data_IF_667249307460
#
_entry.id   IF_667249307460
#
_cell.length_a   1.000
_cell.length_b   1.000
_cell.length_c   1.000
_cell.angle_alpha   90.00
_cell.angle_beta   90.00
_cell.angle_gamma   90.00
#
_symmetry.space_group_name_H-M   'P 1'
#
loop_
_entity.id
_entity.type
_entity.pdbx_description
1 polymer ?
#
# COMPACT_ATOMS: atom_id res chain seq x y z
N UNK A 1 0.24 7.56 -18.68
CA UNK A 1 -0.61 6.76 -17.58
C UNK A 1 -1.32 7.86 -16.84
N UNK A 2 -2.96 8.14 -17.03
CA UNK A 2 -3.67 8.94 -16.87
C UNK A 2 -3.87 8.76 -15.42
N UNK A 3 -4.03 10.06 -15.02
CA UNK A 3 -4.14 10.55 -13.17
C UNK A 3 -5.38 10.31 -12.89
N UNK A 4 -5.98 9.07 -11.63
CA UNK A 4 -7.27 9.20 -11.19
C UNK A 4 -7.40 9.88 -10.41
N UNK A 5 -6.49 10.10 -9.14
CA UNK A 5 -6.61 10.80 -7.99
C UNK A 5 -5.08 11.23 -7.55
N UNK A 6 -5.02 12.36 -7.04
CA UNK A 6 -3.94 13.11 -6.72
C UNK A 6 -4.16 13.72 -5.51
N UNK A 7 -3.75 13.76 -3.66
CA UNK A 7 -4.75 13.95 -2.67
C UNK A 7 -2.89 14.54 -1.84
N UNK A 8 -3.26 15.41 -1.35
CA UNK A 8 -2.51 15.64 -0.62
C UNK A 8 -2.65 15.85 1.01
N UNK A 9 -3.06 15.99 2.25
CA UNK A 9 -3.34 15.36 3.27
C UNK A 9 -3.67 17.08 3.94
N UNK A 10 -4.97 16.90 4.23
CA UNK A 10 -6.17 17.97 4.74
C UNK A 10 -7.02 17.80 5.28
N UNK A 11 -7.46 18.75 5.93
CA UNK A 11 -8.85 18.52 6.87
C UNK A 11 -9.89 17.72 6.40
N UNK A 12 -10.04 17.41 4.87
CA UNK A 12 -10.91 16.47 4.12
C UNK A 12 -10.52 15.55 3.69
N UNK A 13 -10.05 14.98 4.52
CA UNK A 13 -9.08 13.45 3.92
C UNK A 13 -10.26 12.53 3.85
N UNK A 14 -10.91 12.84 4.53
CA UNK A 14 -11.90 11.20 4.59
C UNK A 14 -12.78 11.82 3.76
N UNK A 15 -13.40 12.34 2.64
CA UNK A 15 -13.96 12.49 1.64
C UNK A 15 -13.30 11.34 0.29
N UNK A 16 -11.74 11.21 0.67
CA UNK A 16 -10.86 10.16 -0.40
C UNK A 16 -10.54 8.36 0.02
N UNK A 17 -10.87 9.34 1.16
CA UNK A 17 -10.65 7.62 2.26
C UNK A 17 -11.55 7.15 3.30
N UNK A 18 -11.71 6.01 3.51
CA UNK A 18 -12.45 5.23 4.66
C UNK A 18 -11.74 4.27 5.44
N UNK A 19 -11.66 4.67 6.78
CA UNK A 19 -11.26 3.90 7.78
C UNK A 19 -11.87 2.18 7.66
N UNK A 20 -10.93 1.91 7.51
CA UNK A 20 -11.41 -0.18 7.90
C UNK A 20 -10.80 -0.11 8.81
N UNK A 21 -9.61 0.08 9.87
CA UNK A 21 -9.48 -0.26 10.80
C UNK A 21 -8.47 0.59 11.37
N UNK A 22 -8.08 0.50 12.98
CA UNK A 22 -7.30 1.31 13.05
C UNK A 22 -7.73 2.72 13.79
N UNK A 23 -6.23 3.34 13.89
CA UNK A 23 -6.88 4.94 14.43
C UNK A 23 -6.02 5.66 13.44
N UNK A 24 -6.66 6.75 12.65
CA UNK A 24 -6.48 7.64 11.68
C UNK A 24 -6.46 9.28 11.73
N UNK A 25 -5.50 10.12 11.38
CA UNK A 25 -5.66 11.19 12.02
C UNK A 25 -4.73 11.95 10.64
N UNK A 26 -5.46 13.47 10.72
CA UNK A 26 -4.53 14.26 10.56
C UNK A 26 -3.89 15.18 10.81
N UNK A 27 -2.32 15.35 10.85
CA UNK A 27 -1.48 15.96 11.82
C UNK A 27 0.35 16.72 10.87
N UNK A 28 -0.16 18.01 10.75
CA UNK A 28 1.24 18.46 10.25
C UNK A 28 1.93 18.57 8.64
N UNK A 29 0.35 18.04 7.90
CA UNK A 29 0.35 18.21 6.76
C UNK A 29 0.97 16.32 6.39
N UNK A 30 0.88 15.42 7.54
CA UNK A 30 0.59 14.12 7.15
C UNK A 30 -0.63 13.33 7.22
N UNK A 31 -0.72 12.49 6.67
CA UNK A 31 -2.10 10.98 7.37
C UNK A 31 -1.16 9.83 7.86
N UNK A 32 -1.65 10.13 9.19
CA UNK A 32 -1.11 9.19 9.96
C UNK A 32 -1.47 8.22 10.50
N UNK A 33 -1.50 7.02 10.14
CA UNK A 33 -1.87 5.43 10.32
C UNK A 33 -1.55 4.82 11.85
N UNK A 34 -2.03 4.56 12.91
CA UNK A 34 -1.46 3.48 14.00
C UNK A 34 -2.61 2.20 14.12
N UNK A 35 -2.11 1.06 14.11
CA UNK A 35 -2.86 0.19 14.45
C UNK A 35 -3.75 0.20 15.81
N UNK A 36 -4.88 -0.55 16.14
CA UNK A 36 -5.76 -0.28 16.91
C UNK A 36 -6.58 -1.67 17.58
N UNK A 37 -5.78 -1.92 18.24
CA UNK A 37 -5.92 -3.74 18.35
C UNK A 37 -4.97 -4.94 17.75
N UNK A 38 -5.95 -5.83 16.98
CA UNK A 38 -5.34 -6.74 16.71
C UNK A 38 -5.52 -7.05 15.27
N UNK A 39 -5.99 -6.28 14.59
CA UNK A 39 -6.17 -6.12 13.07
C UNK A 39 -5.28 -5.26 12.01
N UNK A 40 -4.36 -4.62 12.58
CA UNK A 40 -3.49 -3.53 12.06
C UNK A 40 -4.43 -2.14 11.85
N UNK A 41 -3.90 -1.12 11.30
CA UNK A 41 -4.62 0.17 10.24
C UNK A 41 -4.57 -0.69 9.22
N UNK A 42 -6.15 0.04 8.36
CA UNK A 42 -5.93 -0.60 7.24
C UNK A 42 -7.10 1.03 6.68
N UNK A 43 -6.62 1.68 5.71
CA UNK A 43 -7.07 2.64 4.86
C UNK A 43 -7.17 2.18 3.54
N UNK A 44 -8.30 2.21 3.31
CA UNK A 44 -9.29 2.62 2.01
C UNK A 44 -9.28 3.64 1.20
N UNK A 45 -8.95 3.70 -0.17
CA UNK A 45 -9.65 4.94 -0.93
C UNK A 45 -11.17 4.52 -1.08
N UNK A 46 -12.02 5.63 -1.14
CA UNK A 46 -13.50 5.51 -1.13
C UNK A 46 -13.92 4.89 -2.23
N UNK A 47 -12.91 5.53 -4.00
CA UNK A 47 -12.98 4.98 -4.61
C UNK A 47 -12.85 3.51 -5.07
N UNK A 48 -13.72 2.75 -5.55
CA UNK A 48 -12.74 1.18 -6.15
C UNK A 48 -12.54 1.27 -7.47
N UNK A 49 -11.18 0.57 -8.22
CA UNK A 49 -10.87 0.71 -9.15
C UNK A 49 -11.10 -0.70 -10.08
N UNK A 50 -11.82 -0.92 -11.18
CA UNK A 50 -11.82 -1.66 -12.12
C UNK A 50 -10.91 -1.76 -12.75
N UNK A 51 -9.93 -1.15 -13.21
CA UNK A 51 -8.44 -0.53 -14.05
C UNK A 51 -7.03 -1.20 -12.87
N UNK A 52 -6.18 -1.55 -13.95
CA UNK A 52 -4.69 -1.61 -13.36
C UNK A 52 -4.15 -0.25 -12.76
N UNK A 53 -4.28 -0.06 -11.55
CA UNK A 53 -3.41 1.12 -11.17
C UNK A 53 -2.49 0.82 -10.56
N UNK A 54 -1.62 2.13 -10.57
CA UNK A 54 -0.84 2.74 -9.59
C UNK A 54 -0.65 3.29 -8.17
N UNK A 55 -0.47 2.93 -7.26
CA UNK A 55 -0.55 3.72 -6.17
C UNK A 55 0.93 4.51 -5.77
N UNK A 56 0.90 5.65 -5.94
CA UNK A 56 2.64 6.17 -5.07
C UNK A 56 2.81 6.89 -4.15
N UNK A 57 3.11 7.12 -3.11
CA UNK A 57 3.14 8.01 -2.28
C UNK A 57 4.48 7.89 -1.46
N UNK A 58 4.84 9.42 -0.63
CA UNK A 58 5.25 9.78 0.41
C UNK A 58 5.17 9.34 1.58
N UNK A 59 6.14 8.06 2.45
CA UNK A 59 5.76 7.57 3.33
C UNK A 59 7.33 7.52 4.50
N UNK A 60 6.84 7.78 5.63
CA UNK A 60 7.90 7.13 6.71
C UNK A 60 7.09 6.51 7.62
N UNK A 61 7.94 6.22 8.93
CA UNK A 61 7.29 5.53 10.01
C UNK A 61 8.02 6.75 11.14
N UNK A 62 6.47 6.90 12.14
CA UNK A 62 7.18 7.63 12.78
C UNK A 62 7.65 6.77 14.32
N UNK A 63 9.07 7.19 14.62
CA UNK A 63 9.72 6.62 15.15
C UNK A 63 9.28 6.71 16.94
N UNK A 64 9.09 5.78 17.74
CA UNK A 64 10.28 4.29 17.40
C UNK A 64 9.83 3.51 16.83
N UNK A 65 8.50 3.59 15.95
CA UNK A 65 8.62 2.37 15.13
C UNK A 65 9.25 1.97 13.99
N UNK A 66 9.12 1.11 13.49
CA UNK A 66 10.83 0.73 12.78
C UNK A 66 10.41 0.02 11.45
N UNK A 67 8.91 -0.87 11.27
CA UNK A 67 8.22 -2.09 10.52
C UNK A 67 7.29 -1.17 9.34
N UNK A 68 6.79 -2.02 8.69
CA UNK A 68 5.52 -1.72 8.11
C UNK A 68 5.00 -1.20 7.26
N UNK A 69 5.99 0.11 6.46
CA UNK A 69 6.03 0.74 5.32
C UNK A 69 4.74 0.39 4.62
N UNK A 70 3.44 -0.36 4.92
CA UNK A 70 2.80 -0.75 3.68
C UNK A 70 1.64 -0.10 3.34
N UNK A 71 1.42 -0.77 1.88
CA UNK A 71 0.76 0.06 0.76
C UNK A 71 -0.63 -1.51 0.56
N UNK A 72 -1.49 -1.11 0.50
CA UNK A 72 -2.14 -2.53 -0.25
C UNK A 72 -3.37 -1.54 -1.51
N UNK A 73 -3.30 -2.81 -2.31
CA UNK A 73 -3.85 -2.47 -4.10
C UNK A 73 -4.62 -3.80 -4.46
N UNK A 74 -5.60 -3.37 -5.25
CA UNK A 74 -6.48 -4.52 -5.53
C UNK A 74 -7.51 -4.86 -4.61
N UNK A 75 -7.65 -4.27 -3.81
CA UNK A 75 -7.94 -4.61 -2.56
C UNK A 75 -9.33 -4.70 -1.97
N UNK A 76 -9.51 -5.59 -1.51
CA UNK A 76 -10.84 -6.05 -0.85
C UNK A 76 -11.34 -6.24 1.16
N UNK A 77 -12.71 -5.97 1.05
CA UNK A 77 -13.06 -6.51 2.47
C UNK A 77 -13.81 -7.11 2.71
N UNK A 78 -13.84 -7.95 3.79
CA UNK A 78 -14.58 -9.05 4.28
C UNK A 78 -15.61 -9.19 5.15
N UNK A 79 -16.60 -8.87 5.23
CA UNK A 79 -17.78 -8.05 6.38
C UNK A 79 -18.19 -9.03 7.25
N UNK A 80 -17.42 -10.39 6.58
CA UNK A 80 -17.81 -11.66 7.70
C UNK A 80 -16.77 -11.82 8.86
N UNK A 81 -15.54 -11.69 8.29
CA UNK A 81 -14.55 -11.72 8.62
C UNK A 81 -14.19 -10.00 9.92
N UNK A 82 -14.92 -8.91 9.02
CA UNK A 82 -14.24 -7.70 9.60
C UNK A 82 -12.84 -7.65 9.42
N UNK A 83 -12.32 -8.10 8.20
CA UNK A 83 -11.02 -7.91 7.84
C UNK A 83 -10.66 -7.94 6.42
N UNK A 84 -9.11 -7.51 6.31
CA UNK A 84 -8.74 -7.53 4.57
C UNK A 84 -8.79 -8.80 3.95
N UNK A 85 -9.39 -8.86 3.01
CA UNK A 85 -9.85 -9.96 2.11
C UNK A 85 -8.57 -10.09 0.81
N UNK A 86 -8.95 -10.92 0.09
CA UNK A 86 -8.24 -10.97 -0.61
C UNK A 86 -7.48 -9.86 -1.34
N UNK A 87 -6.29 -9.23 -1.39
CA UNK A 87 -6.04 -8.08 -1.65
C UNK A 87 -4.06 -8.72 -1.96
N UNK A 88 -3.78 -7.47 -2.72
CA UNK A 88 -2.06 -7.67 -2.64
C UNK A 88 -1.72 -6.19 -1.58
N UNK A 89 -0.56 -6.83 -0.84
CA UNK A 89 0.00 -6.03 0.15
C UNK A 89 1.33 -5.93 -0.34
N UNK A 90 1.93 -4.72 -0.12
CA UNK A 90 3.63 -4.62 -0.16
C UNK A 90 4.25 -3.39 0.74
N UNK A 91 5.61 -3.46 1.20
CA UNK A 91 5.85 -2.93 1.94
C UNK A 91 7.37 -3.06 2.61
N UNK A 92 8.14 -2.61 3.15
CA UNK A 92 9.61 -2.12 3.72
C UNK A 92 9.34 -2.45 5.37
N UNK A 93 9.89 -3.58 5.85
CA UNK A 93 10.41 -4.16 6.95
C UNK A 93 8.99 -4.78 7.44
N UNK A 94 8.35 -5.16 6.66
CA UNK A 94 7.27 -6.15 7.12
C UNK A 94 7.17 -7.59 7.32
N UNK A 95 7.99 -7.86 6.77
CA UNK A 95 8.22 -9.61 6.36
C UNK A 95 9.74 -9.82 7.39
N UNK A 96 9.68 -11.15 7.86
CA UNK A 96 10.80 -11.90 8.32
C UNK A 96 11.96 -11.40 8.38
N UNK A 97 12.35 -10.96 9.39
CA UNK A 97 13.91 -10.59 9.23
C UNK A 97 14.27 -9.25 8.70
N UNK A 98 13.34 -8.48 9.05
CA UNK A 98 13.37 -6.70 8.15
C UNK A 98 13.28 -6.88 6.71
N UNK A 99 12.61 -7.63 6.01
CA UNK A 99 12.66 -7.98 4.23
C UNK A 99 11.22 -7.22 4.30
N UNK A 100 11.82 -6.47 3.07
CA UNK A 100 10.78 -6.11 2.19
C UNK A 100 10.13 -6.81 0.89
N UNK A 101 8.88 -6.57 0.38
CA UNK A 101 8.08 -7.56 -0.22
C UNK A 101 6.85 -6.83 -0.99
N UNK A 102 6.08 -8.25 -1.41
CA UNK A 102 4.85 -8.16 -2.01
C UNK A 102 4.41 -9.74 -1.92
N UNK A 103 2.86 -10.06 -1.40
CA UNK A 103 2.26 -10.78 -1.05
C UNK A 103 0.80 -10.72 -1.45
N UNK A 104 -0.20 -11.91 -1.82
CA UNK A 104 -1.49 -12.29 -1.90
C UNK A 104 -1.47 -12.19 -0.79
N UNK A 105 -2.37 -11.44 0.02
CA UNK A 105 -2.98 -11.61 1.21
C UNK A 105 -3.87 -12.60 1.89
N UNK A 106 -3.90 -13.59 2.15
CA UNK A 106 -5.30 -14.70 3.05
C UNK A 106 -5.04 -15.87 1.89
N UNK A 107 -5.12 -15.62 0.22
CA UNK A 107 -5.69 -16.83 -0.09
C UNK A 107 -4.75 -17.91 -0.94
N UNK A 108 -3.22 -17.12 -0.90
CA UNK A 108 -2.57 -18.31 -1.15
C UNK A 108 -0.82 -17.78 -0.73
N UNK A 109 -0.09 -18.95 -0.63
CA UNK A 109 1.49 -18.47 -0.04
C UNK A 109 1.88 -18.17 -1.30
N UNK A 110 1.71 -16.91 -2.00
CA UNK A 110 2.27 -16.20 -3.60
C UNK A 110 2.56 -14.81 -2.57
N UNK A 111 4.22 -14.74 -2.37
CA UNK A 111 4.79 -13.40 -2.45
C UNK A 111 6.43 -14.05 -2.94
N UNK A 112 6.44 -12.46 -2.88
CA UNK A 112 8.30 -12.27 -3.22
C UNK A 112 8.71 -11.08 -2.36
N UNK A 113 10.05 -11.55 -1.47
CA UNK A 113 10.58 -10.70 -0.70
C UNK A 113 11.99 -10.62 -0.79
N UNK A 114 12.19 -9.62 -0.29
CA UNK A 114 14.36 -8.97 -0.62
C UNK A 114 14.87 -8.61 0.77
N UNK A 115 15.84 -8.88 1.07
CA UNK A 115 16.44 -8.35 1.85
C UNK A 115 17.62 -7.28 1.47
N UNK A 116 17.49 -7.08 0.02
CA UNK A 116 18.54 -6.22 -0.92
C UNK A 116 18.40 -5.07 -0.52
N UNK A 117 17.05 -4.40 -0.36
CA UNK A 117 16.73 -3.00 0.23
C UNK A 117 16.45 -2.95 1.91
N UNK A 118 16.90 -2.38 2.40
CA UNK A 118 17.40 -1.56 3.61
C UNK A 118 16.15 -0.61 4.19
N UNK A 119 15.10 -0.64 4.82
CA UNK A 119 14.59 1.02 5.07
C UNK A 119 15.04 1.00 6.16
N UNK A 120 15.25 2.25 6.66
CA UNK A 120 15.99 3.13 7.67
C UNK A 120 14.82 3.66 8.50
N UNK A 121 14.40 3.30 9.65
CA UNK A 121 13.12 3.83 9.93
C UNK A 121 13.10 5.05 10.18
N UNK A 122 11.79 5.80 10.12
CA UNK A 122 11.82 7.25 10.75
C UNK A 122 11.87 8.45 9.02
N UNK A 123 13.02 7.56 7.59
CA UNK A 123 13.25 8.85 6.90
C UNK A 123 12.12 8.41 5.87
N UNK A 124 12.19 9.36 4.88
CA UNK A 124 11.26 9.65 4.21
C UNK A 124 11.49 8.51 2.72
N UNK A 125 10.33 8.27 2.29
CA UNK A 125 11.06 7.57 0.55
C UNK A 125 9.83 7.67 0.50
N UNK A 126 9.88 7.70 -1.37
CA UNK A 126 8.85 7.48 -2.18
C UNK A 126 8.49 6.45 -2.31
N UNK A 127 7.45 5.80 -2.37
CA UNK A 127 6.74 4.17 -2.93
C UNK A 127 5.78 4.75 -4.21
N UNK A 128 6.22 3.57 -4.72
CA UNK A 128 5.50 3.18 -6.04
C UNK A 128 4.63 2.10 -6.19
N UNK A 129 3.58 1.32 -5.93
CA UNK A 129 3.37 -0.17 -6.05
C UNK A 129 2.11 -0.04 -6.85
N UNK A 130 2.10 -0.99 -7.84
CA UNK A 130 0.65 -1.22 -8.58
C UNK A 130 0.82 -2.77 -9.46
N UNK A 131 -0.24 -3.44 -9.98
CA UNK A 131 -0.25 -4.71 -10.83
C UNK A 131 -0.92 -4.07 -12.24
N UNK A 132 -0.31 -4.86 -13.52
CA UNK A 132 -0.86 -4.99 -14.51
C UNK A 132 -1.02 -6.09 -14.57
N UNK A 133 -2.28 -6.75 -14.90
CA UNK A 133 -2.93 -8.14 -15.23
C UNK A 133 -1.98 -8.83 -14.84
N UNK A 134 -1.48 -9.19 -13.21
CA UNK A 134 -1.17 -9.94 -12.62
C UNK A 134 0.08 -9.42 -11.78
N UNK A 135 0.97 -9.16 -12.75
CA UNK A 135 2.35 -8.49 -12.58
C UNK A 135 2.62 -7.70 -11.69
N UNK A 136 2.93 -7.84 -10.40
CA UNK A 136 2.73 -6.29 -9.07
C UNK A 136 4.43 -6.55 -9.60
N UNK A 137 4.42 -4.85 -9.07
CA UNK A 137 5.70 -4.13 -8.83
C UNK A 137 5.76 -3.24 -7.41
N UNK A 138 6.97 -3.15 -6.90
CA UNK A 138 7.26 -2.32 -5.76
C UNK A 138 8.47 -1.23 -6.01
N UNK A 139 8.19 0.04 -6.27
CA UNK A 139 9.54 1.09 -6.20
C UNK A 139 10.02 1.87 -5.31
N UNK A 140 10.79 1.99 -4.71
CA UNK A 140 11.37 2.82 -3.78
C UNK A 140 12.59 4.01 -4.18
N UNK A 141 12.19 5.13 -4.46
CA UNK A 141 13.43 6.13 -4.73
C UNK A 141 13.53 6.14 -6.51
N UNK A 142 12.87 5.43 -7.06
CA UNK A 142 12.73 5.72 -8.21
C UNK A 142 13.69 3.76 -9.04
N UNK A 143 13.87 2.85 -7.90
CA UNK A 143 14.55 1.82 -8.24
C UNK A 143 13.58 0.77 -7.87
N UNK A 144 13.27 -0.17 -8.94
CA UNK A 144 12.90 -1.61 -8.76
C UNK A 144 13.03 -2.27 -7.24
N UNK A 145 12.07 -2.71 -6.27
CA UNK A 145 12.73 -3.18 -5.09
C UNK A 145 12.27 -4.87 -5.30
N UNK A 146 11.17 -4.91 -5.68
CA UNK A 146 11.00 -6.48 -6.16
C UNK A 146 9.31 -6.57 -6.89
N UNK A 147 9.30 -7.80 -7.49
CA UNK A 147 7.98 -8.22 -8.36
C UNK A 147 7.53 -9.49 -7.94
N UNK A 148 6.40 -9.33 -8.19
CA UNK A 148 5.47 -11.03 -8.00
C UNK A 148 4.57 -11.13 -9.46
N UNK A 149 4.68 -12.18 -9.91
CA UNK A 149 3.77 -12.35 -11.10
C UNK A 149 2.84 -13.41 -10.74
N UNK A 150 1.14 -13.10 -10.53
CA UNK A 150 0.44 -13.71 -9.92
C UNK A 150 -0.27 -14.34 -11.18
N UNK A 151 -0.32 -15.93 -11.59
CA UNK A 151 -0.77 -16.25 -12.79
C UNK A 151 -2.73 -16.39 -12.69
N UNK A 152 -3.04 -15.70 -11.77
CA UNK A 152 -4.69 -15.91 -11.38
C UNK A 152 -5.08 -14.43 -10.55
N UNK A 153 -4.99 -13.23 -11.16
CA UNK A 153 -4.77 -11.74 -10.85
C UNK A 153 -6.18 -11.38 -10.54
N UNK A 154 -5.80 -10.83 -9.18
CA UNK A 154 -6.81 -10.29 -8.32
C UNK A 154 -7.21 -8.91 -9.62
N UNK A 155 -8.80 -8.98 -9.57
CA UNK A 155 -8.94 -8.23 -10.45
C UNK A 155 -9.59 -6.62 -10.11
N UNK A 156 -9.28 -5.99 -10.16
CA UNK A 156 -9.90 -4.39 -9.68
C UNK A 156 -9.68 -4.40 -8.40
N UNK A 157 -10.17 -3.07 -7.43
CA UNK A 157 -10.24 -3.46 -5.84
C UNK A 157 -9.78 -1.80 -5.51
N UNK A 158 -10.20 -1.42 -4.36
CA UNK A 158 -9.94 -0.69 -3.79
C UNK A 158 -7.34 -0.20 -3.25
N UNK A 159 -7.37 0.64 -3.16
CA UNK A 159 -5.75 0.93 -2.91
C UNK A 159 -5.95 1.75 -1.47
N UNK A 160 -4.85 1.44 -0.68
CA UNK A 160 -4.68 1.86 0.62
C UNK A 160 -3.40 1.32 1.12
N UNK A 161 -3.47 1.89 2.67
CA UNK A 161 -2.69 1.34 3.53
C UNK A 161 -2.88 0.40 4.78
N UNK A 162 -1.96 -0.17 4.80
CA UNK A 162 -2.16 -1.25 6.09
C UNK A 162 -0.97 -1.09 7.28
N UNK A 163 -0.59 0.32 7.88
CA UNK A 163 0.31 -0.45 9.09
C UNK A 163 0.16 -1.19 9.66
N UNK A 164 0.93 -2.36 10.25
CA UNK A 164 0.75 -3.56 11.50
C UNK A 164 1.81 -3.07 12.13
N UNK A 165 1.45 -3.37 13.40
CA UNK A 165 2.58 -3.14 14.44
C UNK A 165 3.41 -1.68 14.41
N UNK A 166 3.35 -0.44 13.76
CA UNK A 166 3.84 0.45 13.45
C UNK A 166 3.12 1.40 13.46
N UNK A 167 3.63 3.07 13.36
CA UNK A 167 2.89 3.87 13.27
C UNK A 167 3.19 4.63 11.62
N UNK A 168 2.49 4.74 11.27
CA UNK A 168 3.21 4.98 9.85
C UNK A 168 2.40 6.39 9.60
N UNK A 169 3.49 7.11 8.79
CA UNK A 169 2.97 8.68 8.24
C UNK A 169 2.71 8.67 6.79
N UNK A 170 1.95 9.16 5.83
CA UNK A 170 1.91 9.24 4.78
C UNK A 170 0.88 10.72 3.72
N UNK A 171 1.95 11.13 2.83
CA UNK A 171 1.87 12.21 2.11
C UNK A 171 1.91 11.92 0.56
N UNK A 172 1.35 13.07 0.12
CA UNK A 172 1.80 13.37 -2.00
C UNK A 172 1.09 11.98 -2.60
N UNK A 173 -0.25 11.69 -1.93
CA UNK A 173 -0.85 10.36 -2.89
C UNK A 173 -1.30 10.42 -4.42
N UNK A 174 -0.72 9.85 -5.01
CA UNK A 174 -1.23 9.75 -6.68
C UNK A 174 -1.69 8.47 -7.15
N UNK A 175 -3.03 8.03 -7.23
CA UNK A 175 -2.99 6.70 -8.29
C UNK A 175 -3.70 7.39 -9.32
N UNK A 176 -3.16 6.98 -10.58
CA UNK A 176 -2.80 6.14 -11.38
C UNK A 176 -3.11 5.05 -12.94
N UNK A 177 -4.00 4.80 -13.97
CA UNK A 177 -4.09 4.03 -14.28
C UNK A 177 -2.80 3.90 -15.02
N UNK A 178 -2.89 2.23 -15.26
CA UNK A 178 -1.56 1.87 -16.28
C UNK A 178 -1.85 0.73 -16.88
N UNK A 179 -1.43 0.64 -17.88
CA UNK A 179 -1.19 -0.84 -19.11
C UNK A 179 0.24 -0.71 -20.14
N UNK A 180 -0.01 -1.69 -20.81
CA UNK A 180 1.24 -1.94 -21.38
C UNK A 180 1.04 -1.39 -22.68
N UNK A 181 2.12 -0.77 -23.34
CA UNK A 181 2.72 -0.07 -24.27
C UNK A 181 3.20 -1.05 -24.83
N UNK A 182 2.64 -1.05 -26.77
CA UNK A 182 3.64 -1.87 -27.63
C UNK A 182 4.28 -0.90 -27.82
N UNK A 183 5.72 -1.53 -27.60
CA UNK A 183 6.74 -1.11 -28.29
C UNK A 183 6.60 -1.37 -29.61
N UNK A 184 6.72 0.25 -30.49
CA UNK A 184 6.56 0.14 -31.76
C UNK A 184 7.90 -0.31 -32.66
#
# INVERSE_FOLDING_TARGET
SPLLLKYSPDEDWQKYWQVMAGDWRMENGWLIGTENGNKGGILFSRESFDKNVMLSFTAATVLPATRDVNAVYCAHWDEKTDYLADSYVCGLNGWYDGKSGIERNLTSNLYSTTSLYQYIPGTEVRMTAGAIDGHNFMVVDGKLVTELIDPSPIKGGHVGFSPYCTILKIKDIEIREIYWEKQK
#
